data_IF_243386242623
#
_entry.id   IF_243386242623
#
_cell.length_a   1.000
_cell.length_b   1.000
_cell.length_c   1.000
_cell.angle_alpha   90.00
_cell.angle_beta   90.00
_cell.angle_gamma   90.00
#
_symmetry.space_group_name_H-M   'P 1'
#
loop_
_entity.id
_entity.type
_entity.pdbx_description
1 polymer ?
#
# COMPACT_ATOMS: atom_id res chain seq x y z
N UNK A 1 -7.41 -4.04 32.76
CA UNK A 1 -5.86 -3.95 32.10
C UNK A 1 -5.70 -3.51 30.61
N UNK A 2 -4.60 -3.03 29.68
CA UNK A 2 -5.50 -3.21 28.68
C UNK A 2 -4.04 -3.83 27.75
N UNK A 3 -3.63 -4.35 26.74
CA UNK A 3 -2.75 -5.28 26.20
C UNK A 3 -2.57 -3.99 24.86
N UNK A 4 -0.76 -4.22 24.71
CA UNK A 4 -0.45 -3.70 23.64
C UNK A 4 -0.33 -4.02 22.08
N UNK A 5 0.09 -3.27 21.07
CA UNK A 5 -0.10 -4.04 19.78
C UNK A 5 0.40 -3.41 18.84
N UNK A 6 0.83 -4.64 18.21
CA UNK A 6 1.82 -4.20 16.86
C UNK A 6 1.06 -4.88 15.53
N UNK A 7 1.03 -3.83 14.78
CA UNK A 7 1.03 -4.55 13.35
C UNK A 7 1.75 -4.92 12.05
N UNK A 8 2.18 -5.95 11.80
CA UNK A 8 3.21 -6.78 11.08
C UNK A 8 2.58 -6.76 9.83
N UNK A 9 3.63 -6.78 8.55
CA UNK A 9 3.70 -7.39 7.57
C UNK A 9 5.16 -8.59 8.03
N UNK A 10 4.74 -9.58 7.66
CA UNK A 10 5.24 -11.11 8.31
C UNK A 10 6.83 -11.00 7.05
N UNK A 11 6.47 -10.92 5.50
CA UNK A 11 6.91 -10.87 4.47
C UNK A 11 7.88 -10.41 4.27
N UNK A 12 7.80 -8.91 4.65
CA UNK A 12 8.94 -7.62 5.10
C UNK A 12 9.60 -7.66 6.22
N UNK A 13 9.21 -8.19 7.44
CA UNK A 13 9.83 -7.82 8.30
C UNK A 13 9.85 -6.63 8.67
N UNK A 14 8.49 -5.99 8.58
CA UNK A 14 8.07 -4.77 8.76
C UNK A 14 6.78 -4.12 9.60
N UNK A 15 7.44 -3.39 10.34
CA UNK A 15 5.69 -2.62 11.45
C UNK A 15 5.28 -1.80 11.07
N UNK A 16 4.15 -1.66 11.21
CA UNK A 16 3.75 -0.17 10.68
C UNK A 16 3.53 0.62 11.92
N UNK A 17 3.77 2.18 11.40
CA UNK A 17 4.13 2.73 12.69
C UNK A 17 2.71 3.70 13.21
N UNK A 18 2.75 3.64 14.40
CA UNK A 18 1.35 4.19 15.01
C UNK A 18 1.54 5.93 15.77
N UNK A 19 1.11 6.15 15.85
CA UNK A 19 0.91 7.47 16.48
C UNK A 19 -0.02 7.55 17.84
N UNK A 20 0.38 7.43 18.60
CA UNK A 20 -0.83 7.60 19.96
C UNK A 20 0.34 6.65 21.03
N UNK A 21 -1.03 5.89 21.36
CA UNK A 21 -0.52 4.61 22.97
C UNK A 21 -0.77 3.19 22.01
N UNK A 22 -0.17 2.11 22.18
CA UNK A 22 -0.45 1.07 21.18
C UNK A 22 -1.56 0.18 21.53
N UNK A 23 -2.84 0.82 22.36
CA UNK A 23 -4.10 0.17 22.51
C UNK A 23 -4.66 -0.38 21.35
N UNK A 24 -5.38 -1.24 21.10
CA UNK A 24 -6.48 -1.67 19.91
C UNK A 24 -7.32 -0.44 20.52
N UNK A 25 -8.01 0.18 21.05
CA UNK A 25 -8.73 1.03 20.89
C UNK A 25 -8.00 2.29 20.24
N UNK A 26 -6.95 2.59 20.74
CA UNK A 26 -6.14 3.73 20.19
C UNK A 26 -5.22 3.70 18.81
N UNK A 27 -5.46 2.47 18.09
CA UNK A 27 -5.59 2.32 16.65
C UNK A 27 -6.47 2.48 16.29
N UNK A 28 -7.69 2.07 16.48
CA UNK A 28 -9.53 2.75 16.23
C UNK A 28 -9.61 3.67 15.75
N UNK A 29 -9.08 4.10 17.25
CA UNK A 29 -9.81 5.77 17.41
C UNK A 29 -8.68 6.80 16.42
N UNK A 30 -7.33 6.20 15.93
CA UNK A 30 -6.36 7.36 15.58
C UNK A 30 -6.48 6.87 14.35
N UNK A 31 -6.20 7.92 13.33
CA UNK A 31 -6.14 7.79 11.82
C UNK A 31 -5.13 6.85 11.31
N UNK A 32 -4.37 5.75 12.32
CA UNK A 32 -3.49 4.98 12.04
C UNK A 32 -3.80 3.80 11.43
N UNK A 33 -4.75 3.13 11.31
CA UNK A 33 -5.08 1.85 10.42
C UNK A 33 -5.32 2.24 8.93
N UNK A 34 -5.93 3.83 8.90
CA UNK A 34 -5.99 4.07 7.68
C UNK A 34 -4.65 3.72 6.48
N UNK A 35 -3.62 4.14 7.13
CA UNK A 35 -1.96 3.72 6.48
C UNK A 35 -2.35 2.47 5.75
N UNK A 36 -2.80 1.28 6.03
CA UNK A 36 -2.96 0.28 5.92
C UNK A 36 -3.61 0.25 4.39
N UNK A 37 -4.73 1.24 4.15
CA UNK A 37 -5.43 1.58 3.19
C UNK A 37 -4.41 1.57 1.73
N UNK A 38 -3.20 2.68 2.12
CA UNK A 38 -2.15 3.38 1.11
C UNK A 38 -1.14 2.09 0.64
N UNK A 39 -0.57 1.63 2.53
CA UNK A 39 0.34 0.27 1.73
C UNK A 39 -0.12 -0.50 0.97
N UNK A 40 -1.44 -1.50 1.19
CA UNK A 40 -2.35 -2.19 0.21
C UNK A 40 -2.43 -1.89 -0.78
N UNK A 41 -2.99 -0.82 -1.26
CA UNK A 41 -3.23 -0.34 -2.41
C UNK A 41 -2.39 -0.81 -3.66
N UNK A 42 -3.65 -1.64 -4.54
CA UNK A 42 -3.09 -2.42 -5.60
C UNK A 42 -4.05 -1.75 -6.89
N UNK A 43 -2.98 -0.70 -7.39
CA UNK A 43 -4.02 -0.44 -8.64
C UNK A 43 -3.97 -0.91 -10.00
N UNK A 44 -5.20 -0.62 -10.60
CA UNK A 44 -5.64 -1.57 -11.71
C UNK A 44 -4.98 -0.42 -12.80
N UNK A 45 -3.67 -0.08 -13.38
CA UNK A 45 -3.22 0.83 -14.17
C UNK A 45 -3.18 -0.44 -15.73
N UNK A 46 -3.60 -0.32 -16.70
CA UNK A 46 -3.07 -1.05 -18.21
C UNK A 46 -1.82 -1.08 -17.55
N UNK A 47 -0.94 -2.31 -18.20
CA UNK A 47 0.33 -2.64 -18.33
C UNK A 47 1.20 -1.44 -19.68
N UNK A 48 1.92 -0.05 -19.68
CA UNK A 48 1.90 0.44 -20.48
C UNK A 48 3.41 0.05 -20.94
N UNK A 49 3.06 -0.73 -22.34
CA UNK A 49 4.36 -1.41 -23.38
C UNK A 49 4.11 -0.29 -24.63
N UNK A 50 5.44 0.12 -25.00
CA UNK A 50 5.65 0.34 -26.25
C UNK A 50 5.92 -0.34 -27.22
N UNK A 51 5.90 -0.67 -28.25
CA UNK A 51 6.50 -1.20 -29.54
C UNK A 51 7.75 -0.61 -29.79
N UNK A 52 8.38 -1.94 -30.04
CA UNK A 52 10.03 -1.65 -30.59
C UNK A 52 10.11 -0.99 -31.95
N UNK A 53 9.67 -0.99 -32.53
CA UNK A 53 9.65 0.14 -34.13
C UNK A 53 8.94 1.40 -33.35
N UNK A 54 7.96 1.30 -32.50
CA UNK A 54 7.70 3.16 -32.31
C UNK A 54 8.77 3.55 -30.90
N UNK A 55 9.73 2.68 -30.64
CA UNK A 55 11.05 3.82 -29.86
C UNK A 55 12.10 3.41 -30.87
N UNK A 56 12.23 3.33 -31.74
CA UNK A 56 13.39 2.70 -32.90
C UNK A 56 13.08 4.74 -33.61
N UNK A 57 11.75 4.29 -34.51
CA UNK A 57 11.08 5.40 -34.80
C UNK A 57 11.22 7.03 -34.14
N UNK A 58 11.38 7.04 -32.64
CA UNK A 58 11.70 7.92 -32.11
C UNK A 58 12.99 8.26 -31.57
N UNK A 59 13.97 7.21 -32.21
CA UNK A 59 15.04 7.56 -31.90
C UNK A 59 15.97 8.35 -33.40
N UNK A 60 15.49 7.99 -34.18
CA UNK A 60 15.68 8.50 -35.24
C UNK A 60 15.29 9.36 -35.64
N UNK A 61 14.31 10.52 -35.33
CA UNK A 61 14.02 12.00 -35.11
C UNK A 61 14.95 12.63 -34.13
N UNK A 62 15.24 11.85 -33.04
CA UNK A 62 16.26 12.01 -32.19
C UNK A 62 17.89 12.43 -32.34
N UNK A 63 18.17 12.00 -33.45
CA UNK A 63 19.12 11.63 -33.84
C UNK A 63 20.49 12.90 -33.67
N UNK A 64 20.00 14.24 -33.86
CA UNK A 64 21.01 15.10 -33.55
C UNK A 64 21.21 14.69 -31.86
N UNK A 65 20.95 14.23 -30.49
CA UNK A 65 21.45 14.16 -29.75
C UNK A 65 22.76 12.93 -29.82
N UNK A 66 23.77 14.03 -29.24
CA UNK A 66 24.78 12.99 -29.05
C UNK A 66 24.82 11.60 -28.12
N UNK A 67 24.01 11.63 -27.12
CA UNK A 67 23.25 10.39 -25.98
C UNK A 67 22.46 9.50 -26.94
N UNK A 68 21.92 9.96 -27.69
CA UNK A 68 20.80 8.61 -28.58
C UNK A 68 21.59 8.44 -29.75
N UNK A 69 22.34 8.94 -30.31
CA UNK A 69 23.44 8.68 -31.55
C UNK A 69 23.59 6.67 -30.94
N UNK A 70 24.00 6.69 -29.60
CA UNK A 70 24.62 5.73 -28.98
C UNK A 70 23.96 4.40 -29.80
N UNK A 71 24.91 3.48 -30.16
CA UNK A 71 23.96 1.90 -29.90
C UNK A 71 23.39 1.67 -29.37
N UNK A 72 21.93 0.77 -29.08
CA UNK A 72 20.65 0.12 -28.47
C UNK A 72 21.31 -0.04 -27.25
N UNK A 73 22.30 -0.91 -27.11
CA UNK A 73 23.14 -1.74 -26.50
C UNK A 73 23.82 -1.12 -25.45
N UNK A 74 24.03 -0.11 -25.30
CA UNK A 74 25.46 1.35 -25.07
C UNK A 74 23.53 1.77 -24.03
N UNK A 75 22.69 2.24 -24.40
CA UNK A 75 21.86 3.63 -23.50
C UNK A 75 20.99 2.16 -23.13
N UNK A 76 21.02 0.55 -23.27
CA UNK A 76 20.25 -0.11 -22.72
C UNK A 76 21.23 -0.63 -21.17
N UNK A 77 22.92 -0.82 -21.41
CA UNK A 77 23.64 -0.79 -19.78
C UNK A 77 23.54 0.36 -19.54
N UNK A 78 23.57 1.94 -19.72
CA UNK A 78 23.14 3.11 -18.94
C UNK A 78 22.23 3.02 -18.06
N UNK A 79 20.85 2.30 -18.47
CA UNK A 79 19.26 2.41 -18.23
C UNK A 79 19.41 2.18 -16.72
N UNK A 80 20.16 0.87 -16.55
CA UNK A 80 20.13 -0.02 -15.03
C UNK A 80 20.79 0.90 -14.04
N UNK A 81 21.66 1.73 -14.60
CA UNK A 81 22.71 2.56 -13.25
C UNK A 81 21.75 4.02 -12.86
N UNK A 82 20.88 4.22 -13.84
CA UNK A 82 20.29 4.91 -12.95
C UNK A 82 19.02 4.22 -12.00
N UNK A 83 18.75 3.10 -11.89
CA UNK A 83 17.74 2.69 -10.76
C UNK A 83 18.57 2.73 -9.61
N UNK A 84 17.38 3.85 -8.50
CA UNK A 84 17.73 3.74 -7.25
C UNK A 84 16.90 2.65 -6.69
N UNK A 85 17.26 2.16 -5.38
CA UNK A 85 16.08 1.73 -4.95
C UNK A 85 14.82 2.54 -4.13
N UNK A 86 15.10 3.46 -4.17
CA UNK A 86 14.08 4.22 -3.34
C UNK A 86 12.68 4.44 -4.23
N UNK A 87 13.09 5.63 -5.60
CA UNK A 87 12.35 6.04 -6.12
C UNK A 87 12.33 6.72 -7.43
N UNK A 88 13.56 5.92 -8.22
CA UNK A 88 13.91 6.08 -9.67
C UNK A 88 13.94 7.50 -10.46
N UNK A 89 14.08 8.56 -9.54
CA UNK A 89 14.11 10.03 -9.68
C UNK A 89 14.59 10.35 -11.30
N UNK A 90 15.89 9.73 -11.27
CA UNK A 90 16.69 10.18 -12.66
C UNK A 90 16.21 9.02 -13.45
N UNK A 91 15.43 8.20 -13.53
CA UNK A 91 14.78 7.50 -15.00
C UNK A 91 13.40 8.74 -15.12
N UNK A 92 13.11 8.85 -13.99
CA UNK A 92 11.77 10.31 -14.39
C UNK A 92 12.41 11.54 -15.21
N UNK A 93 13.39 12.11 -14.45
CA UNK A 93 14.19 13.21 -15.08
C UNK A 93 14.37 12.52 -16.90
N UNK A 94 15.33 11.22 -16.71
CA UNK A 94 15.32 11.11 -18.22
C UNK A 94 14.60 11.21 -18.94
N UNK A 95 13.08 10.29 -18.43
CA UNK A 95 12.02 10.17 -19.57
C UNK A 95 11.57 11.32 -19.68
N UNK A 96 11.41 12.62 -19.34
CA UNK A 96 11.05 14.09 -19.55
C UNK A 96 11.70 15.01 -20.80
N UNK A 97 13.25 14.16 -21.04
CA UNK A 97 14.12 14.99 -21.64
C UNK A 97 13.17 14.62 -22.94
N UNK A 98 13.01 14.07 -23.64
CA UNK A 98 12.70 13.35 -24.77
C UNK A 98 11.65 12.11 -25.26
N UNK A 99 11.39 12.23 -25.88
CA UNK A 99 9.91 11.16 -26.77
C UNK A 99 10.70 9.20 -26.69
N UNK A 100 11.71 9.29 -26.98
CA UNK A 100 12.76 8.46 -26.83
C UNK A 100 13.24 7.91 -25.85
N UNK A 101 13.44 8.21 -24.52
CA UNK A 101 13.55 7.78 -23.47
C UNK A 101 12.19 7.57 -22.60
N UNK A 102 11.92 8.68 -22.91
CA UNK A 102 10.13 8.33 -22.03
C UNK A 102 9.48 7.16 -22.64
N UNK A 103 9.85 6.61 -24.35
CA UNK A 103 9.22 5.59 -24.37
C UNK A 103 9.99 3.95 -24.05
N UNK A 104 10.97 4.35 -24.35
CA UNK A 104 12.06 3.37 -23.74
C UNK A 104 11.87 2.89 -21.81
N UNK A 105 11.78 3.73 -20.83
CA UNK A 105 11.85 3.56 -19.97
C UNK A 105 10.16 3.61 -19.12
N UNK A 106 9.04 4.04 -20.11
CA UNK A 106 8.16 4.11 -19.07
C UNK A 106 7.44 3.38 -18.44
N UNK A 107 7.36 1.52 -19.19
CA UNK A 107 7.80 0.96 -18.10
C UNK A 107 8.04 1.02 -17.03
N UNK A 108 9.16 1.09 -16.78
CA UNK A 108 10.41 0.43 -15.33
C UNK A 108 9.52 1.85 -15.24
N UNK A 109 9.33 2.77 -15.04
CA UNK A 109 8.75 4.07 -14.08
C UNK A 109 7.37 3.75 -13.89
N UNK A 110 6.34 2.74 -14.52
CA UNK A 110 5.31 2.37 -14.42
C UNK A 110 5.13 1.47 -13.36
N UNK A 111 6.51 0.67 -12.98
CA UNK A 111 6.50 -0.46 -12.48
C UNK A 111 7.03 0.12 -11.23
N UNK A 112 8.13 1.58 -11.17
CA UNK A 112 8.47 1.72 -9.61
C UNK A 112 7.16 2.54 -9.04
N UNK A 113 6.14 2.91 -10.04
CA UNK A 113 5.53 3.43 -8.91
C UNK A 113 4.31 2.78 -8.29
N UNK A 114 3.94 1.53 -9.04
CA UNK A 114 3.30 0.45 -8.32
C UNK A 114 3.65 0.19 -7.09
N UNK A 115 5.05 -0.16 -7.08
CA UNK A 115 5.75 -1.00 -5.85
C UNK A 115 5.08 0.11 -4.67
N UNK A 116 5.68 1.61 -5.21
CA UNK A 116 6.01 2.74 -4.48
C UNK A 116 4.18 2.58 -3.66
N UNK A 117 3.39 2.60 -4.34
CA UNK A 117 1.65 2.61 -4.24
C UNK A 117 1.23 1.61 -3.46
N UNK A 118 2.09 0.22 -3.24
CA UNK A 118 1.39 -0.76 -2.56
C UNK A 118 2.21 -1.26 -1.82
N UNK A 119 2.92 -1.27 -1.12
CA UNK A 119 4.38 -2.20 -1.10
C UNK A 119 3.95 -3.16 -0.33
N UNK A 120 2.25 -3.26 0.22
CA UNK A 120 2.42 -4.50 1.45
C UNK A 120 1.29 -4.82 0.23
N UNK A 121 1.17 -4.66 -0.86
CA UNK A 121 0.05 -5.34 -1.59
C UNK A 121 0.15 -6.92 -2.23
N UNK A 122 -0.58 -8.02 -0.92
CA UNK A 122 -0.37 -9.14 -1.44
C UNK A 122 0.43 -10.05 -0.33
N UNK A 123 0.90 -9.42 0.50
CA UNK A 123 1.80 -9.70 1.80
C UNK A 123 0.81 -10.38 2.81
N UNK A 124 1.29 -11.16 3.74
CA UNK A 124 0.87 -11.80 4.55
C UNK A 124 0.86 -10.23 6.29
N UNK A 125 -0.29 -9.88 6.54
CA UNK A 125 -0.59 -9.25 7.64
C UNK A 125 -1.10 -9.48 8.74
N UNK A 126 -0.60 -9.22 9.97
CA UNK A 126 -1.37 -9.82 11.58
C UNK A 126 -0.94 -8.44 12.14
N UNK A 127 -2.02 -8.69 13.21
CA UNK A 127 -2.23 -7.73 14.47
C UNK A 127 -2.08 -8.09 15.57
N UNK A 128 -0.75 -8.05 15.83
CA UNK A 128 -0.25 -9.25 17.25
C UNK A 128 -0.16 -8.83 18.67
N UNK A 129 -0.88 -8.94 19.67
CA UNK A 129 -0.79 -8.49 20.77
C UNK A 129 0.48 -8.92 21.71
N UNK A 130 0.92 -7.89 22.64
CA UNK A 130 2.10 -8.16 23.30
C UNK A 130 2.28 -9.62 24.10
N UNK A 131 1.05 -10.17 24.66
CA UNK A 131 1.25 -11.14 25.65
C UNK A 131 0.85 -12.31 24.51
N UNK A 132 1.12 -12.25 23.19
CA UNK A 132 0.77 -13.48 22.35
C UNK A 132 2.24 -14.25 22.18
N UNK A 133 2.39 -14.93 22.79
CA UNK A 133 3.22 -16.41 22.64
C UNK A 133 3.55 -16.96 21.63
N UNK A 134 2.58 -17.27 20.81
CA UNK A 134 2.57 -18.00 20.08
C UNK A 134 1.85 -17.23 18.56
N UNK A 135 1.88 -18.00 17.34
CA UNK A 135 1.65 -17.17 16.15
C UNK A 135 0.87 -18.39 15.34
N UNK A 136 -0.05 -17.93 14.29
CA UNK A 136 -1.40 -18.96 13.44
C UNK A 136 -0.49 -20.40 13.02
N UNK A 137 -0.79 -21.33 13.43
CA UNK A 137 0.02 -22.85 12.92
C UNK A 137 0.43 -22.62 11.43
N UNK A 138 -0.08 -21.75 10.57
CA UNK A 138 -0.01 -21.85 8.49
C UNK A 138 0.75 -20.78 8.31
N UNK A 139 0.96 -19.94 8.88
CA UNK A 139 1.25 -18.29 8.72
C UNK A 139 3.14 -18.37 8.54
N UNK A 140 4.18 -19.49 8.88
CA UNK A 140 5.18 -19.62 8.32
C UNK A 140 5.77 -20.36 7.65
N UNK A 141 6.75 -20.09 6.75
CA UNK A 141 6.89 -20.84 5.69
C UNK A 141 7.64 -21.88 6.08
N UNK A 142 7.90 -23.02 5.47
CA UNK A 142 8.82 -24.17 6.24
C UNK A 142 10.14 -24.07 6.22
N UNK A 143 10.96 -22.73 5.81
CA UNK A 143 12.34 -21.98 5.93
C UNK A 143 11.81 -21.35 7.43
N UNK A 144 10.91 -20.21 7.48
CA UNK A 144 10.45 -19.63 8.78
C UNK A 144 10.67 -20.28 9.67
N UNK A 145 9.90 -21.27 9.76
CA UNK A 145 9.47 -22.23 11.06
C UNK A 145 10.52 -22.47 11.50
N UNK A 146 12.08 -23.01 10.69
CA UNK A 146 13.13 -23.64 11.11
C UNK A 146 14.04 -22.38 11.83
N UNK A 147 13.37 -21.19 10.90
CA UNK A 147 14.50 -20.14 11.77
C UNK A 147 13.63 -19.50 12.85
N UNK A 148 12.44 -19.53 12.80
CA UNK A 148 11.30 -19.10 14.49
C UNK A 148 11.96 -20.09 15.27
N UNK A 149 11.81 -21.22 15.24
CA UNK A 149 11.90 -22.23 15.88
C UNK A 149 13.34 -22.10 17.14
N UNK A 150 14.54 -21.70 16.11
CA UNK A 150 15.36 -21.19 17.19
C UNK A 150 15.16 -20.05 18.09
N UNK A 151 14.57 -19.09 18.18
CA UNK A 151 14.42 -17.64 18.47
C UNK A 151 14.01 -17.70 20.03
N UNK A 152 13.26 -19.33 20.55
CA UNK A 152 12.85 -19.42 22.09
C UNK A 152 11.43 -17.87 22.61
N UNK A 153 11.15 -17.37 21.74
CA UNK A 153 10.28 -16.52 21.87
C UNK A 153 9.23 -15.94 20.27
N UNK A 154 8.29 -15.38 20.64
CA UNK A 154 7.49 -15.12 19.46
C UNK A 154 8.17 -14.09 18.34
N UNK A 155 8.72 -14.81 17.39
CA UNK A 155 9.18 -14.05 16.42
C UNK A 155 8.66 -12.91 15.84
N UNK A 156 7.33 -12.83 15.65
CA UNK A 156 6.91 -11.35 15.52
C UNK A 156 7.42 -10.07 16.27
N UNK A 157 7.58 -10.52 17.71
CA UNK A 157 8.51 -9.02 18.47
C UNK A 157 9.85 -9.10 17.43
N UNK A 158 9.94 -7.54 17.68
CA UNK A 158 11.41 -6.88 17.15
C UNK A 158 11.44 -7.06 15.67
N UNK A 159 10.35 -7.08 15.05
CA UNK A 159 10.00 -7.14 13.63
C UNK A 159 10.88 -5.48 12.93
N UNK A 160 12.60 -5.77 12.25
CA UNK A 160 12.88 -4.69 11.49
C UNK A 160 12.49 -3.49 11.47
N UNK A 161 11.94 -2.76 10.57
CA UNK A 161 12.52 -1.29 10.04
C UNK A 161 10.66 -1.14 10.13
N UNK A 162 10.74 0.56 10.81
CA UNK A 162 9.32 0.74 10.99
C UNK A 162 8.98 1.75 10.04
N UNK A 163 7.27 1.24 8.96
CA UNK A 163 7.10 1.89 7.71
C UNK A 163 5.88 2.63 8.32
N UNK A 164 5.86 3.66 6.90
CA UNK A 164 4.26 4.37 6.76
C UNK A 164 3.69 4.63 5.59
N UNK A 165 2.75 5.07 5.67
CA UNK A 165 2.12 5.15 3.85
C UNK A 165 2.29 6.94 3.89
N UNK A 166 2.09 7.74 2.90
CA UNK A 166 2.04 9.04 2.47
C UNK A 166 0.70 9.51 2.05
N UNK A 167 0.56 11.05 2.58
CA UNK A 167 0.07 11.83 2.41
C UNK A 167 -1.26 11.52 3.16
N UNK A 168 -2.90 11.39 2.55
CA UNK A 168 -3.73 11.34 3.83
C UNK A 168 -4.27 10.10 4.21
N UNK A 169 -3.18 9.18 3.87
CA UNK A 169 -3.16 7.56 4.67
C UNK A 169 -2.14 7.82 5.91
N UNK A 170 -1.16 9.08 5.08
CA UNK A 170 -0.05 9.21 6.97
C UNK A 170 -0.49 9.76 7.67
N UNK A 171 0.10 9.32 9.22
CA UNK A 171 -0.77 9.34 10.47
C UNK A 171 0.43 10.45 11.04
N UNK A 172 -0.13 11.95 10.53
CA UNK A 172 0.55 13.07 10.87
C UNK A 172 0.79 13.52 12.74
N UNK A 173 1.72 12.99 12.96
CA UNK A 173 2.05 13.85 14.53
C UNK A 173 3.14 12.60 15.10
N UNK A 174 4.57 13.27 15.53
CA UNK A 174 5.05 12.44 16.66
C UNK A 174 5.49 14.04 17.18
N UNK A 175 5.57 13.50 19.05
CA UNK A 175 6.53 14.74 19.74
C UNK A 175 7.73 13.76 20.50
N UNK A 176 7.84 12.64 19.63
CA UNK A 176 8.86 12.08 20.19
C UNK A 176 10.48 11.44 18.93
N UNK A 177 11.40 11.75 19.38
CA UNK A 177 12.49 11.48 18.71
C UNK A 177 12.52 10.79 17.54
N UNK A 178 12.47 11.06 16.43
CA UNK A 178 14.07 10.89 15.22
C UNK A 178 14.60 9.51 15.32
N UNK A 179 13.55 8.44 15.44
CA UNK A 179 13.41 6.72 14.84
C UNK A 179 13.41 7.18 12.97
N UNK A 180 14.72 6.64 12.32
CA UNK A 180 14.46 6.67 10.81
C UNK A 180 13.57 5.51 10.53
N UNK A 181 12.54 5.84 10.05
CA UNK A 181 10.63 5.22 9.24
C UNK A 181 11.30 5.56 7.43
N UNK A 182 10.57 3.92 7.11
CA UNK A 182 10.28 4.48 5.79
C UNK A 182 9.06 4.58 5.22
N UNK A 183 9.39 6.05 4.17
CA UNK A 183 7.23 6.29 3.91
C UNK A 183 7.49 5.98 2.20
N UNK A 184 6.19 5.55 2.32
CA UNK A 184 5.91 4.92 0.82
C UNK A 184 4.61 5.85 0.45
N UNK A 185 4.89 5.66 -1.14
CA UNK A 185 4.07 6.40 -2.05
C UNK A 185 4.52 8.04 -2.46
N UNK A 186 5.66 8.20 -1.77
CA UNK A 186 6.34 9.51 -1.91
C UNK A 186 7.25 9.64 -3.47
N UNK A 187 7.41 9.04 -4.51
CA UNK A 187 7.64 9.24 -5.57
C UNK A 187 7.35 10.19 -6.51
N UNK A 188 5.80 9.96 -6.14
CA UNK A 188 5.38 11.37 -7.17
C UNK A 188 5.45 12.49 -6.54
N UNK A 189 5.50 13.08 -5.18
CA UNK A 189 5.50 14.00 -4.06
C UNK A 189 7.14 14.33 -4.49
N UNK A 190 7.70 14.15 -4.63
CA UNK A 190 9.68 14.01 -4.44
C UNK A 190 9.97 14.67 -6.25
N UNK A 191 8.95 13.84 -7.12
CA UNK A 191 9.38 14.00 -8.32
C UNK A 191 9.09 15.81 -8.34
N UNK A 192 7.67 16.11 -7.98
CA UNK A 192 6.66 17.18 -7.77
C UNK A 192 7.70 18.17 -7.64
N UNK A 193 8.61 17.58 -6.68
CA UNK A 193 9.59 19.02 -5.31
C UNK A 193 10.75 19.33 -6.33
N UNK A 194 11.07 18.09 -7.17
CA UNK A 194 12.36 18.37 -7.62
C UNK A 194 12.21 19.08 -9.19
N UNK A 195 10.74 19.26 -9.42
CA UNK A 195 11.01 19.68 -11.09
C UNK A 195 10.71 21.43 -11.20
N UNK A 196 11.18 22.03 -12.05
CA UNK A 196 10.85 23.39 -12.06
C UNK A 196 9.62 23.41 -12.68
N UNK A 197 8.66 24.48 -12.47
CA UNK A 197 7.75 24.90 -12.85
C UNK A 197 7.54 25.73 -14.24
N UNK A 198 8.55 26.45 -14.33
CA UNK A 198 9.25 27.74 -15.29
C UNK A 198 9.61 27.23 -16.62
N UNK A 199 9.96 25.85 -16.42
CA UNK A 199 10.64 25.22 -17.85
C UNK A 199 9.74 24.18 -18.43
N UNK A 200 8.26 24.39 -17.80
CA UNK A 200 7.26 23.20 -18.41
C UNK A 200 7.63 21.35 -18.09
N UNK A 201 9.07 21.38 -17.33
CA UNK A 201 8.83 19.81 -16.56
C UNK A 201 7.75 19.65 -15.72
N UNK A 202 7.18 20.05 -14.97
CA UNK A 202 6.11 20.10 -14.59
C UNK A 202 4.76 19.36 -15.69
N UNK A 203 5.11 20.33 -16.14
CA UNK A 203 3.57 19.74 -16.98
C UNK A 203 3.78 18.63 -17.71
N UNK A 204 5.01 18.49 -18.22
CA UNK A 204 5.53 17.12 -18.64
C UNK A 204 5.11 15.73 -17.76
N UNK A 205 5.78 16.38 -16.64
CA UNK A 205 5.49 15.18 -15.64
C UNK A 205 3.70 15.12 -15.21
N UNK A 206 3.30 16.06 -15.04
CA UNK A 206 1.51 15.62 -14.94
C UNK A 206 1.22 14.93 -16.39
N UNK A 207 1.50 14.78 -17.36
CA UNK A 207 0.83 14.32 -18.29
C UNK A 207 1.61 12.62 -18.27
N UNK A 208 2.93 12.79 -18.05
CA UNK A 208 3.42 11.43 -17.77
C UNK A 208 2.43 10.58 -16.52
N UNK A 209 2.38 11.36 -15.45
CA UNK A 209 1.31 10.79 -14.65
C UNK A 209 -0.10 10.02 -14.79
N UNK A 210 -1.10 11.26 -15.71
CA UNK A 210 -1.92 11.11 -16.13
C UNK A 210 -2.20 9.48 -17.19
N UNK A 211 -0.63 9.25 -17.86
CA UNK A 211 -0.43 8.55 -18.90
C UNK A 211 -0.26 6.76 -18.51
N UNK A 212 0.32 6.67 -17.31
CA UNK A 212 0.86 5.78 -16.84
C UNK A 212 0.13 5.48 -15.31
N UNK A 213 -0.50 5.98 -14.82
CA UNK A 213 -1.75 6.13 -13.85
C UNK A 213 -3.34 5.86 -14.02
N UNK A 214 -3.62 5.78 -15.46
CA UNK A 214 -4.74 6.17 -15.44
C UNK A 214 -5.62 4.97 -15.15
N UNK A 215 -6.57 4.38 -14.90
CA UNK A 215 -8.10 3.71 -14.51
C UNK A 215 -8.47 3.66 -16.01
N UNK A 216 -8.67 2.65 -16.40
CA UNK A 216 -9.63 2.68 -17.44
C UNK A 216 -11.03 3.09 -17.62
N UNK A 217 -11.00 4.59 -17.89
CA UNK A 217 -12.27 5.43 -18.47
C UNK A 217 -13.33 4.67 -18.85
N UNK A 218 -13.36 3.53 -19.05
CA UNK A 218 -14.50 2.73 -19.51
C UNK A 218 -15.19 2.38 -18.43
N UNK A 219 -14.71 2.23 -17.15
CA UNK A 219 -15.42 1.36 -16.11
C UNK A 219 -16.10 2.01 -15.92
N UNK A 220 -17.64 1.71 -15.26
CA UNK A 220 -18.67 2.37 -14.42
C UNK A 220 -18.04 2.90 -13.24
N UNK A 221 -18.63 4.26 -12.58
CA UNK A 221 -18.02 4.83 -10.95
C UNK A 221 -18.33 3.46 -10.59
N UNK A 222 -19.69 2.73 -10.51
CA UNK A 222 -19.86 1.79 -9.39
C UNK A 222 -18.67 0.83 -9.22
N UNK A 223 -18.43 0.49 -10.40
CA UNK A 223 -17.04 -0.65 -10.64
C UNK A 223 -15.58 -0.19 -10.08
N UNK A 224 -15.60 1.22 -9.89
CA UNK A 224 -14.53 2.26 -9.39
C UNK A 224 -13.82 1.98 -7.87
N UNK A 225 -15.50 1.59 -6.83
CA UNK A 225 -15.62 1.69 -5.84
C UNK A 225 -14.05 0.61 -4.97
N UNK A 226 -13.26 1.25 -3.84
CA UNK A 226 -12.57 0.42 -3.56
C UNK A 226 -13.16 -0.97 -2.81
N UNK A 227 -12.19 -1.49 -2.85
CA UNK A 227 -12.34 -3.07 -2.19
C UNK A 227 -10.97 -3.50 -1.34
N UNK A 228 -10.98 -4.28 -0.35
CA UNK A 228 -10.28 -4.75 0.76
C UNK A 228 -10.33 -5.96 0.61
N UNK A 229 -9.42 -6.95 -0.25
CA UNK A 229 -9.80 -8.48 -0.15
C UNK A 229 -8.88 -9.20 0.79
N UNK A 230 -9.08 -10.35 1.17
CA UNK A 230 -8.61 -11.13 1.38
C UNK A 230 -7.99 -12.25 -0.10
N UNK A 231 -7.40 -12.16 0.09
CA UNK A 231 -6.30 -13.10 -1.21
C UNK A 231 -6.61 -14.78 -0.69
N UNK A 232 -6.79 -15.17 0.49
CA UNK A 232 -6.66 -16.00 1.04
C UNK A 232 -8.05 -16.89 0.68
N UNK A 233 -9.09 -16.24 2.11
CA UNK A 233 -10.26 -17.06 1.94
C UNK A 233 -11.16 -16.09 0.96
N UNK A 234 -10.65 -15.32 -0.45
CA UNK A 234 -11.57 -15.01 -1.60
C UNK A 234 -12.73 -13.92 -0.90
N UNK A 235 -12.60 -13.28 0.34
CA UNK A 235 -13.74 -12.20 1.00
C UNK A 235 -13.55 -11.05 0.65
N UNK A 236 -14.52 -10.10 0.52
CA UNK A 236 -13.71 -8.64 0.60
C UNK A 236 -14.66 -8.02 1.00
N UNK A 237 -14.32 -6.46 1.51
CA UNK A 237 -14.97 -5.46 2.15
C UNK A 237 -15.21 -4.44 1.11
N UNK A 238 -16.30 -3.94 1.08
CA UNK A 238 -16.84 -2.59 0.11
C UNK A 238 -16.19 -1.38 0.88
N UNK A 239 -15.76 -0.65 0.65
CA UNK A 239 -15.48 0.68 1.12
C UNK A 239 -16.87 1.47 1.14
N UNK A 240 -17.63 1.79 0.22
CA UNK A 240 -18.47 2.38 0.13
C UNK A 240 -19.66 1.94 1.25
N UNK A 241 -19.46 0.88 1.29
CA UNK A 241 -20.56 -0.01 2.27
C UNK A 241 -20.10 0.29 3.98
N UNK A 242 -19.18 0.28 4.03
CA UNK A 242 -18.60 1.01 5.38
C UNK A 242 -19.12 2.23 5.78
N UNK A 243 -18.58 3.49 4.62
CA UNK A 243 -18.73 4.88 4.29
C UNK A 243 -20.60 5.03 4.76
N UNK A 244 -21.47 4.28 3.84
CA UNK A 244 -22.67 4.36 4.17
C UNK A 244 -23.36 3.86 5.80
N UNK A 245 -22.50 3.34 6.23
CA UNK A 245 -22.70 2.86 7.89
C UNK A 245 -23.07 4.11 8.51
N UNK A 246 -23.53 3.72 9.73
CA UNK A 246 -23.22 4.57 10.65
C UNK A 246 -21.65 4.94 11.80
N UNK A 247 -21.01 4.03 10.98
CA UNK A 247 -19.85 3.79 11.39
C UNK A 247 -18.60 4.31 10.63
N UNK A 248 -18.76 5.84 10.57
CA UNK A 248 -17.84 5.51 9.07
C UNK A 248 -16.21 5.49 9.46
N UNK A 249 -15.99 4.30 9.34
CA UNK A 249 -14.30 3.56 9.14
C UNK A 249 -13.53 3.76 8.27
N UNK A 250 -12.40 3.51 8.34
CA UNK A 250 -11.51 3.04 7.06
C UNK A 250 -11.70 1.68 6.29
N UNK A 251 -11.17 1.46 5.29
CA UNK A 251 -10.80 -0.39 5.09
C UNK A 251 -9.75 -0.79 6.33
N UNK A 252 -8.84 0.28 6.35
CA UNK A 252 -7.92 -0.03 7.45
C UNK A 252 -8.57 -0.59 8.72
N UNK A 253 -9.12 0.07 9.52
CA UNK A 253 -9.62 -0.32 10.64
C UNK A 253 -10.75 -1.10 10.47
N UNK A 254 -11.82 -1.65 9.59
CA UNK A 254 -12.33 -2.62 9.33
C UNK A 254 -11.45 -4.06 9.50
N UNK A 255 -9.86 -3.80 8.88
CA UNK A 255 -9.50 -5.28 8.33
C UNK A 255 -8.50 -5.61 9.56
N UNK A 256 -8.31 -4.52 10.79
CA UNK A 256 -7.88 -4.68 12.37
C UNK A 256 -8.45 -5.28 13.19
N UNK A 257 -10.03 -5.60 12.98
CA UNK A 257 -10.83 -6.19 13.43
C UNK A 257 -11.18 -8.05 13.05
N UNK A 258 -10.20 -8.21 11.60
CA UNK A 258 -9.99 -9.70 11.57
C UNK A 258 -8.58 -10.15 11.42
N UNK A 259 -7.91 -9.48 12.07
CA UNK A 259 -6.45 -9.89 11.85
C UNK A 259 -6.00 -10.12 13.05
N UNK A 260 -6.37 -9.73 14.28
CA UNK A 260 -6.04 -9.78 15.39
C UNK A 260 -5.22 -10.91 15.80
N UNK A 261 -4.51 -11.31 16.91
CA UNK A 261 -3.18 -12.45 17.51
C UNK A 261 -3.16 -12.31 18.57
N UNK A 262 -3.94 -12.63 19.82
CA UNK A 262 -3.03 -12.95 21.40
C UNK A 262 -3.84 -13.80 22.28
N UNK A 263 -3.78 -14.67 23.15
CA UNK A 263 -3.79 -15.58 24.25
C UNK A 263 -4.51 -14.87 25.25
N UNK A 264 -4.36 -13.35 25.30
CA UNK A 264 -4.96 -12.75 26.33
C UNK A 264 -5.93 -12.35 26.45
N UNK A 265 -7.63 -11.81 26.68
CA UNK A 265 -8.38 -11.14 26.02
C UNK A 265 -8.27 -9.50 26.53
N UNK A 266 -7.03 -9.16 27.30
CA UNK A 266 -6.96 -7.86 27.87
C UNK A 266 -7.35 -7.21 26.76
N UNK A 267 -8.16 -6.15 26.54
CA UNK A 267 -8.07 -4.67 25.76
C UNK A 267 -8.24 -4.90 24.22
N UNK A 268 -9.50 -6.54 23.86
CA UNK A 268 -9.40 -7.04 23.14
C UNK A 268 -11.76 -6.01 22.21
N UNK A 269 -11.98 -5.50 23.35
CA UNK A 269 -13.67 -5.04 23.72
C UNK A 269 -14.26 -5.96 22.74
N UNK A 270 -14.30 -7.41 22.87
CA UNK A 270 -15.75 -8.09 22.13
C UNK A 270 -14.75 -8.60 21.08
N UNK A 271 -13.74 -8.27 20.54
CA UNK A 271 -12.84 -9.13 19.42
C UNK A 271 -12.50 -10.55 19.61
N UNK A 272 -12.27 -11.68 18.41
CA UNK A 272 -11.45 -13.23 18.53
C UNK A 272 -10.04 -12.33 19.04
N UNK A 273 -9.62 -13.41 19.89
CA UNK A 273 -8.36 -13.57 20.09
C UNK A 273 -7.82 -13.60 19.46
N UNK A 274 -8.07 -14.71 18.27
CA UNK A 274 -7.47 -15.57 17.10
C UNK A 274 -8.57 -15.09 16.05
N UNK A 275 -8.13 -13.80 15.44
CA UNK A 275 -8.59 -13.27 14.36
C UNK A 275 -8.62 -14.41 13.06
N UNK A 276 -9.53 -14.69 12.38
CA UNK A 276 -10.30 -15.35 11.44
C UNK A 276 -9.15 -14.83 10.16
N UNK A 277 -8.78 -13.85 9.52
CA UNK A 277 -8.04 -13.47 8.75
C UNK A 277 -6.34 -12.98 9.47
N UNK A 278 -6.35 -13.22 11.05
CA UNK A 278 -4.67 -13.26 11.10
C UNK A 278 -3.51 -13.95 10.01
N UNK A 279 -2.67 -13.43 9.97
CA UNK A 279 -1.73 -13.99 8.90
C UNK A 279 -2.10 -13.85 7.48
N UNK A 280 -3.09 -13.65 7.36
CA UNK A 280 -4.02 -13.52 5.80
C UNK A 280 -3.16 -12.53 4.53
N UNK A 281 -3.46 -12.77 3.39
CA UNK A 281 -2.91 -11.91 2.36
C UNK A 281 -3.57 -10.97 2.15
N UNK A 282 -3.49 -9.86 1.74
CA UNK A 282 -4.47 -8.86 1.35
C UNK A 282 -4.14 -7.41 0.67
N UNK A 283 -4.95 -7.22 -0.47
CA UNK A 283 -4.78 -6.19 -1.12
C UNK A 283 -6.16 -5.08 -1.27
N UNK A 284 -5.72 -3.79 -1.22
CA UNK A 284 -6.77 -2.95 -1.64
C UNK A 284 -7.25 -2.25 -3.04
N UNK A 285 -7.86 -2.78 -3.83
CA UNK A 285 -8.10 -2.83 -5.52
C UNK A 285 -9.38 -2.08 -5.21
N UNK A 286 -9.99 -1.98 -6.45
CA UNK A 286 -11.62 -1.69 -7.38
C UNK A 286 -11.95 -2.96 -6.95
N UNK A 287 -13.57 -2.67 -6.73
CA UNK A 287 -14.65 -3.47 -7.45
C UNK A 287 -14.79 -4.53 -8.63
N UNK A 288 -14.52 -4.09 -9.28
CA UNK A 288 -14.79 -4.94 -10.74
C UNK A 288 -13.61 -5.94 -10.69
N UNK A 289 -12.52 -5.77 -9.50
CA UNK A 289 -11.65 -7.29 -9.44
C UNK A 289 -12.32 -8.40 -8.30
N UNK A 290 -14.14 -8.04 -8.03
CA UNK A 290 -14.40 -8.80 -7.37
C UNK A 290 -15.82 -9.00 -7.90
N UNK A 291 -16.29 -8.66 -9.02
CA UNK A 291 -17.65 -9.01 -9.80
C UNK A 291 -17.68 -10.32 -10.24
N UNK A 292 -16.97 -11.20 -9.69
CA UNK A 292 -17.35 -13.02 -10.30
C UNK A 292 -17.58 -13.53 -9.21
N UNK A 293 -18.22 -14.57 -9.10
CA UNK A 293 -18.85 -15.50 -7.95
C UNK A 293 -17.80 -16.61 -6.97
N UNK A 294 -16.50 -16.26 -7.55
CA UNK A 294 -15.47 -16.52 -6.83
C UNK A 294 -14.83 -15.99 -4.99
N UNK A 295 -16.14 -14.62 -4.60
CA UNK A 295 -15.29 -13.48 -4.48
C UNK A 295 -16.81 -13.52 -3.05
N UNK A 296 -16.31 -13.51 -1.91
CA UNK A 296 -18.03 -13.27 -1.03
C UNK A 296 -17.87 -12.08 -0.48
N UNK A 297 -19.00 -11.24 -0.82
CA UNK A 297 -19.10 -9.83 0.34
C UNK A 297 -19.33 -10.17 2.04
N UNK A 298 -18.29 -9.95 2.74
CA UNK A 298 -18.48 -9.74 4.11
C UNK A 298 -18.33 -7.99 5.10
N UNK A 299 -19.01 -7.48 3.92
CA UNK A 299 -19.30 -6.14 4.65
C UNK A 299 -20.03 -5.51 5.76
N UNK A 300 -21.34 -6.19 5.48
CA UNK A 300 -22.09 -6.39 6.70
C UNK A 300 -21.56 -7.13 8.18
N UNK A 301 -20.76 -7.94 8.30
CA UNK A 301 -20.39 -8.33 9.38
C UNK A 301 -19.19 -7.79 9.60
N UNK A 302 -18.33 -7.10 8.89
CA UNK A 302 -17.52 -6.23 9.17
C UNK A 302 -17.86 -5.05 10.03
N UNK A 303 -18.75 -4.10 9.53
CA UNK A 303 -19.61 -3.48 10.38
C UNK A 303 -20.02 -4.04 11.83
N UNK A 304 -20.54 -5.58 12.16
CA UNK A 304 -20.60 -5.79 12.89
C UNK A 304 -19.64 -6.08 13.86
N UNK A 305 -18.69 -6.36 14.25
CA UNK A 305 -17.09 -5.91 14.52
C UNK A 305 -16.75 -4.84 14.78
N UNK A 306 -16.82 -3.64 13.69
CA UNK A 306 -16.79 -2.42 14.37
C UNK A 306 -17.93 -1.67 15.32
N UNK A 307 -18.37 -2.35 15.26
CA UNK A 307 -20.32 -1.76 16.54
C UNK A 307 -19.31 -2.44 17.41
N UNK A 308 -19.60 -3.78 17.73
CA UNK A 308 -18.86 -4.36 18.99
C UNK A 308 -17.67 -3.62 19.45
N UNK A 309 -17.03 -3.09 19.00
CA UNK A 309 -15.77 -2.68 19.70
C UNK A 309 -15.98 -1.39 20.10
N UNK A 310 -17.03 -0.02 19.51
CA UNK A 310 -16.66 1.61 19.60
C UNK A 310 -18.09 1.62 20.14
N UNK A 311 -19.17 1.08 20.17
CA UNK A 311 -20.19 1.23 21.37
C UNK A 311 -21.10 2.22 20.71
N UNK A 312 -20.62 3.56 20.24
CA UNK A 312 -21.49 4.72 19.91
C UNK A 312 -21.10 4.79 18.01
N UNK A 313 -22.19 5.01 17.17
CA UNK A 313 -22.02 5.45 16.25
C UNK A 313 -21.43 6.56 15.96
N UNK A 314 -20.59 6.65 14.50
CA UNK A 314 -19.92 8.06 14.50
C UNK A 314 -19.94 8.14 13.09
N UNK A 315 -21.21 9.10 13.08
CA UNK A 315 -21.37 9.88 11.39
C UNK A 315 -20.13 10.72 10.61
N UNK A 316 -19.97 11.60 11.81
CA UNK A 316 -18.64 12.53 11.19
C UNK A 316 -17.35 11.45 11.34
N UNK A 317 -17.59 11.05 9.94
CA UNK A 317 -15.97 10.10 9.75
C UNK A 317 -14.77 10.68 9.55
N UNK A 318 -13.54 9.68 9.91
CA UNK A 318 -12.41 10.53 10.15
C UNK A 318 -12.46 10.75 8.33
N UNK A 319 -13.03 9.65 7.35
CA UNK A 319 -12.92 10.02 6.18
C UNK A 319 -13.30 11.85 5.99
N UNK A 320 -11.96 12.32 5.31
CA UNK A 320 -12.06 14.10 5.14
C UNK A 320 -12.56 13.89 3.81
N UNK A 321 -13.51 14.75 3.29
CA UNK A 321 -14.50 14.39 2.21
C UNK A 321 -13.06 14.72 0.98
N UNK A 322 -12.86 14.18 -0.13
CA UNK A 322 -12.30 14.52 -1.57
C UNK A 322 -12.18 15.66 -1.69
N UNK A 323 -11.07 16.88 -1.04
CA UNK A 323 -10.86 18.05 -1.55
C UNK A 323 -10.06 18.03 -3.11
N UNK A 324 -11.17 17.95 -4.04
CA UNK A 324 -10.44 18.78 -5.45
C UNK A 324 -9.08 18.39 -5.91
#
# INVERSE_FOLDING_TARGET
MGQYWNLINIDKRRELRHVGGLKLWEFLMSTSAEQLVGLLHSPKWPNFRIPSGKIMFSKQKSLNSPLIRLPQEIVDLIIPHLHNDQYNEDLVCLALTCSYFFRLVAHDIQKTIRKDTGPWAGDRIIFVGDYATGYPDNIATPEEAVEWAKLGRNPLYGVGEKVEAEGRHAAMRSLFREEPFIIWGKCLQVMRQRLDENDGSLQRFERLRKLLMSVPKHLDPAKRQGVLRNLVTKQYICDQTLADSDYAYSLGEALLCYITWTEDPSGLEGLPLEGEWAGHRFDVTIMDEVAGDEWTDVSQEAIGRLSMVTGEPSKNGRRLEDDQ
#
